data_IF_622537432080
#
_entry.id   IF_622537432080
#
_cell.length_a   1.000
_cell.length_b   1.000
_cell.length_c   1.000
_cell.angle_alpha   90.00
_cell.angle_beta   90.00
_cell.angle_gamma   90.00
#
_symmetry.space_group_name_H-M   'P 1'
#
loop_
_entity.id
_entity.type
_entity.pdbx_description
1 polymer ?
#
# COMPACT_ATOMS: atom_id res chain seq x y z
N UNK A 1 27.10 -12.19 -6.99
CA UNK A 1 26.11 -12.36 -5.67
C UNK A 1 24.94 -11.24 -5.86
N UNK A 2 23.60 -12.15 -6.49
CA UNK A 2 22.61 -11.67 -6.80
C UNK A 2 22.02 -10.58 -6.15
N UNK A 3 20.98 -9.75 -6.22
CA UNK A 3 20.29 -9.19 -5.25
C UNK A 3 19.10 -9.85 -4.67
N UNK A 4 18.66 -10.34 -3.64
CA UNK A 4 17.88 -10.81 -3.13
C UNK A 4 16.99 -9.99 -2.79
N UNK A 5 15.58 -9.83 -3.70
CA UNK A 5 14.93 -8.76 -3.65
C UNK A 5 14.24 -9.30 -2.53
N UNK A 6 14.24 -8.57 -1.26
CA UNK A 6 13.24 -8.72 -0.36
C UNK A 6 12.04 -8.60 -0.68
N UNK A 7 10.66 -9.97 -0.54
CA UNK A 7 9.55 -9.47 -1.20
C UNK A 7 8.54 -8.19 -0.35
N UNK A 8 8.66 -6.99 -0.29
CA UNK A 8 7.82 -5.64 -0.46
C UNK A 8 6.62 -6.11 -0.30
N UNK A 9 6.09 -6.33 0.60
CA UNK A 9 4.56 -6.20 1.08
C UNK A 9 3.73 -4.61 0.93
N UNK A 10 2.49 -3.74 0.05
CA UNK A 10 2.23 -3.13 0.01
C UNK A 10 1.48 -2.55 1.34
N UNK A 11 1.00 -3.57 2.74
CA UNK A 11 0.82 -3.06 3.57
C UNK A 11 0.86 -3.79 4.66
N UNK A 12 0.98 -3.85 5.85
CA UNK A 12 1.39 -4.63 7.35
C UNK A 12 0.75 -5.69 6.95
N UNK A 13 1.02 -7.27 8.02
CA UNK A 13 0.01 -7.93 8.23
C UNK A 13 -1.12 -7.72 9.04
N UNK A 14 -1.09 -6.82 10.15
CA UNK A 14 -2.54 -6.59 10.40
C UNK A 14 -3.73 -5.29 9.62
N UNK A 15 -3.29 -4.59 8.49
CA UNK A 15 -4.12 -4.57 7.31
C UNK A 15 -4.73 -5.56 6.49
N UNK A 16 -3.63 -6.44 6.29
CA UNK A 16 -4.27 -8.39 5.33
C UNK A 16 -5.20 -8.35 6.02
N UNK A 17 -5.51 -8.53 7.51
CA UNK A 17 -6.46 -9.19 8.16
C UNK A 17 -7.60 -8.35 8.26
N UNK A 18 -7.57 -7.26 8.31
CA UNK A 18 -9.08 -6.07 7.98
C UNK A 18 -9.34 -6.23 6.79
N UNK A 19 -8.60 -6.47 5.54
CA UNK A 19 -9.24 -6.68 4.26
C UNK A 19 -9.51 -7.59 4.11
N UNK A 20 -9.22 -8.93 4.46
CA UNK A 20 -10.13 -10.28 4.64
C UNK A 20 -11.56 -10.23 5.03
N UNK A 21 -11.47 -8.70 6.45
CA UNK A 21 -12.96 -9.17 6.95
C UNK A 21 -13.77 -8.20 6.24
N UNK A 22 -13.15 -6.99 5.87
CA UNK A 22 -13.81 -6.08 5.01
C UNK A 22 -15.01 -7.21 3.54
N UNK A 23 -13.68 -8.03 3.35
CA UNK A 23 -14.16 -8.69 1.99
C UNK A 23 -15.20 -10.00 2.36
N UNK A 24 -15.22 -10.19 3.87
CA UNK A 24 -15.89 -11.62 4.38
C UNK A 24 -17.33 -10.31 4.81
N UNK A 25 -17.56 -9.26 5.19
CA UNK A 25 -18.81 -8.64 4.78
C UNK A 25 -19.26 -8.13 3.87
N UNK A 26 -18.46 -7.54 2.93
CA UNK A 26 -18.92 -7.75 1.43
C UNK A 26 -20.02 -9.14 0.67
N UNK A 27 -18.66 -10.54 1.19
CA UNK A 27 -19.49 -11.81 0.75
C UNK A 27 -20.67 -11.75 1.68
N UNK A 28 -20.92 -11.78 2.73
CA UNK A 28 -22.13 -12.31 3.53
C UNK A 28 -23.23 -10.76 2.98
N UNK A 29 -22.74 -9.51 2.60
CA UNK A 29 -24.63 -8.50 1.78
C UNK A 29 -24.37 -9.22 0.89
N UNK A 30 -23.85 -9.94 -0.22
CA UNK A 30 -23.89 -10.30 -1.37
C UNK A 30 -24.85 -11.63 -1.17
N UNK A 31 -24.42 -12.34 -0.37
CA UNK A 31 -24.88 -13.44 0.13
C UNK A 31 -26.48 -13.09 0.84
N UNK A 32 -26.62 -12.41 1.43
CA UNK A 32 -27.99 -11.84 2.33
C UNK A 32 -29.27 -11.39 0.53
N UNK A 33 -28.49 -10.58 -0.07
CA UNK A 33 -28.99 -10.52 -1.19
C UNK A 33 -29.82 -11.37 -2.11
N UNK A 34 -28.83 -12.75 -1.72
CA UNK A 34 -29.03 -13.97 -2.70
C UNK A 34 -29.86 -14.90 -1.99
N UNK A 35 -30.19 -14.83 -0.81
CA UNK A 35 -30.79 -16.03 0.55
C UNK A 35 -32.58 -15.07 0.27
N UNK A 36 -32.59 -13.87 0.17
CA UNK A 36 -33.64 -13.13 0.22
C UNK A 36 -34.81 -13.75 -0.67
N UNK A 37 -35.78 -14.18 -0.33
CA UNK A 37 -37.17 -15.19 -0.83
C UNK A 37 -37.95 -14.51 -1.87
N UNK A 38 -37.86 -12.87 -1.53
CA UNK A 38 -38.69 -12.24 -1.82
C UNK A 38 -38.42 -11.97 -3.93
N UNK A 39 -39.90 -12.01 -4.85
CA UNK A 39 -39.09 -11.99 -5.88
C UNK A 39 -38.35 -11.14 -6.05
N UNK A 40 -37.57 -11.14 -6.86
CA UNK A 40 -36.39 -9.45 -7.60
C UNK A 40 -35.51 -9.17 -5.74
N UNK A 41 -35.20 -9.84 -5.02
CA UNK A 41 -34.98 -9.38 -3.64
C UNK A 41 -35.48 -7.93 -3.09
N UNK A 42 -36.96 -7.76 -3.60
CA UNK A 42 -37.52 -6.85 -3.25
C UNK A 42 -37.63 -6.89 -1.18
N UNK A 43 -37.27 -7.86 -0.88
CA UNK A 43 -37.16 -7.75 0.28
C UNK A 43 -36.62 -6.92 1.31
N UNK A 44 -36.94 -7.21 2.28
CA UNK A 44 -36.15 -5.83 3.40
C UNK A 44 -34.71 -6.17 2.82
N UNK A 45 -34.34 -7.51 3.24
CA UNK A 45 -33.30 -8.05 3.03
C UNK A 45 -32.44 -7.73 2.16
N UNK A 46 -32.69 -7.88 0.87
CA UNK A 46 -32.25 -7.68 -0.23
C UNK A 46 -31.85 -6.08 -0.57
N UNK A 47 -33.20 -5.00 -0.27
CA UNK A 47 -32.89 -3.86 -0.69
C UNK A 47 -32.75 -3.14 0.78
N UNK A 48 -32.54 -3.28 1.93
CA UNK A 48 -32.13 -2.77 3.26
C UNK A 48 -30.97 -3.49 3.50
N UNK A 49 -31.25 -4.23 4.17
CA UNK A 49 -29.80 -5.09 4.36
C UNK A 49 -28.73 -5.21 3.67
N UNK A 50 -28.75 -5.83 2.44
CA UNK A 50 -27.51 -5.78 1.41
C UNK A 50 -26.74 -4.68 1.47
N UNK A 51 -27.86 -3.26 0.68
CA UNK A 51 -26.40 -2.45 0.66
C UNK A 51 -25.87 -2.12 1.60
N UNK A 52 -26.44 -1.83 3.10
CA UNK A 52 -26.03 -1.62 4.23
C UNK A 52 -24.77 -2.22 4.79
N UNK A 53 -24.76 -3.80 4.77
CA UNK A 53 -23.55 -4.78 4.49
C UNK A 53 -22.48 -4.66 3.57
N UNK A 54 -22.66 -4.03 2.54
CA UNK A 54 -21.95 -3.42 1.19
C UNK A 54 -21.61 -2.55 2.00
N UNK A 55 -21.70 -1.47 1.81
CA UNK A 55 -21.67 0.19 2.11
C UNK A 55 -20.35 0.32 4.06
N UNK A 56 -20.99 -0.56 4.69
CA UNK A 56 -19.75 -1.26 5.95
C UNK A 56 -18.80 -1.69 5.25
N UNK A 57 -18.94 -2.49 4.78
CA UNK A 57 -17.97 -3.92 3.94
C UNK A 57 -17.08 -2.96 3.46
N UNK A 58 -17.08 -1.59 2.75
CA UNK A 58 -16.37 -1.01 1.60
C UNK A 58 -15.42 -0.18 2.84
N UNK A 59 -16.44 0.74 3.73
CA UNK A 59 -16.08 1.14 4.69
C UNK A 59 -14.70 0.62 5.75
N UNK A 60 -15.01 -0.52 5.67
CA UNK A 60 -14.01 -1.34 6.33
C UNK A 60 -12.83 -1.63 5.52
N UNK A 61 -12.86 -2.04 4.36
CA UNK A 61 -12.05 -1.66 3.16
C UNK A 61 -11.00 -0.25 2.79
N UNK A 62 -11.68 0.39 3.14
CA UNK A 62 -11.36 1.71 2.97
C UNK A 62 -10.27 2.21 4.11
N UNK A 63 -11.14 1.32 5.36
CA UNK A 63 -10.02 2.15 6.97
C UNK A 63 -8.63 0.64 6.42
N UNK A 64 -8.76 -0.31 6.01
CA UNK A 64 -8.08 -1.08 6.04
C UNK A 64 -6.74 -0.56 5.03
N UNK A 65 -6.93 0.01 3.87
CA UNK A 65 -6.25 0.22 3.06
C UNK A 65 -5.52 1.83 3.74
N UNK A 66 -6.01 2.88 4.09
CA UNK A 66 -5.52 4.14 5.00
C UNK A 66 -5.29 3.78 6.35
N UNK A 67 -5.33 2.69 6.90
CA UNK A 67 -4.59 2.38 8.30
C UNK A 67 -3.19 2.38 8.43
N UNK A 68 -2.57 3.52 8.97
CA UNK A 68 -1.11 2.92 9.18
C UNK A 68 -0.39 2.01 9.79
N UNK A 69 0.70 1.37 9.14
CA UNK A 69 0.91 0.52 10.56
C UNK A 69 1.17 0.80 11.58
N UNK A 70 0.94 0.25 12.49
CA UNK A 70 1.35 0.99 13.97
C UNK A 70 2.73 0.30 14.18
N UNK A 71 3.68 -0.13 13.68
CA UNK A 71 4.32 -0.49 14.05
C UNK A 71 6.24 0.08 13.57
N UNK A 72 7.07 0.09 13.90
CA UNK A 72 8.28 0.47 13.61
C UNK A 72 8.45 -0.33 12.05
N UNK A 73 8.34 0.90 11.02
CA UNK A 73 8.83 0.16 9.75
C UNK A 73 9.84 -0.38 9.77
N UNK A 74 10.32 -1.51 9.38
CA UNK A 74 11.04 -2.07 8.99
C UNK A 74 12.04 -0.96 7.83
N UNK A 75 12.93 -0.64 8.71
CA UNK A 75 13.52 0.86 7.63
C UNK A 75 13.98 -0.30 6.39
N UNK A 76 13.70 0.06 4.88
CA UNK A 76 14.37 -1.26 3.94
C UNK A 76 15.98 -1.13 4.28
N UNK A 77 16.38 -2.42 4.65
CA UNK A 77 17.79 -2.44 4.42
C UNK A 77 18.21 -3.28 2.89
N UNK A 78 17.29 -2.76 2.34
CA UNK A 78 17.47 -3.35 0.52
C UNK A 78 19.16 -2.42 0.37
N UNK A 79 19.89 -3.28 -0.33
CA UNK A 79 21.22 -2.59 -0.54
C UNK A 79 21.03 -1.64 -1.54
N UNK A 80 19.81 -1.05 -2.44
CA UNK A 80 19.56 -0.03 -3.43
C UNK A 80 19.43 1.20 -2.50
N UNK A 81 18.57 0.75 -1.87
CA UNK A 81 18.15 2.30 -0.70
C UNK A 81 19.36 2.40 0.16
N UNK A 82 20.31 1.36 0.28
CA UNK A 82 21.46 1.83 1.37
C UNK A 82 22.76 2.38 0.47
N UNK A 83 22.50 2.44 -0.98
CA UNK A 83 23.46 2.73 -1.51
C UNK A 83 23.00 4.22 -2.50
N UNK A 84 21.82 4.20 -1.96
CA UNK A 84 21.25 5.84 -2.70
C UNK A 84 21.54 6.88 -1.17
N UNK A 85 21.19 6.08 0.08
CA UNK A 85 21.22 6.82 1.30
C UNK A 85 22.59 7.00 1.79
N UNK A 86 23.36 6.50 1.39
CA UNK A 86 24.87 6.24 1.87
C UNK A 86 25.42 7.91 1.20
N UNK A 87 25.93 8.57 2.23
CA UNK A 87 27.07 10.00 1.17
C UNK A 87 27.54 9.21 0.33
N UNK A 88 27.43 9.51 -1.04
CA UNK A 88 28.21 8.94 -2.24
C UNK A 88 29.56 9.14 -1.63
N UNK A 89 30.61 8.65 -1.39
CA UNK A 89 31.83 9.12 -1.30
C UNK A 89 32.04 10.02 -2.12
N UNK A 90 32.24 11.57 -1.73
CA UNK A 90 32.29 12.45 -3.02
C UNK A 90 33.74 11.82 -3.70
N UNK A 91 32.89 11.57 -5.26
CA UNK A 91 34.11 11.11 -6.34
C UNK A 91 35.25 12.14 -6.00
N UNK A 92 36.52 11.22 -6.18
CA UNK A 92 38.21 11.56 -5.67
C UNK A 92 38.13 12.94 -7.30
N UNK A 93 37.80 14.18 -6.29
CA UNK A 93 37.55 15.82 -7.05
C UNK A 93 38.71 15.57 -8.16
N UNK A 94 38.64 14.90 -9.36
CA UNK A 94 38.89 15.20 -10.29
C UNK A 94 39.68 16.38 -10.57
N UNK A 95 41.20 16.59 -10.72
CA UNK A 95 41.55 18.06 -10.43
C UNK A 95 40.69 19.02 -11.28
N UNK A 96 40.44 19.85 -11.28
CA UNK A 96 39.62 21.22 -11.60
C UNK A 96 40.48 21.34 -12.88
N UNK A 97 39.58 20.94 -14.20
CA UNK A 97 40.37 22.03 -15.29
C UNK A 97 40.93 23.36 -15.30
N UNK A 98 42.03 23.10 -15.19
CA UNK A 98 42.63 24.84 -14.69
C UNK A 98 42.65 25.52 -15.78
N UNK A 99 41.66 26.66 -15.35
CA UNK A 99 41.10 28.16 -16.06
C UNK A 99 42.21 28.42 -17.26
N UNK A 100 42.00 28.90 -18.81
CA UNK A 100 42.98 29.38 -19.32
C UNK A 100 43.04 30.77 -19.14
N UNK A 101 44.68 31.25 -17.93
CA UNK A 101 44.92 32.15 -18.08
C UNK A 101 45.03 33.53 -18.96
N UNK A 102 43.78 34.00 -19.41
CA UNK A 102 44.00 35.42 -20.75
C UNK A 102 45.05 36.20 -19.80
N UNK A 103 45.98 36.84 -20.72
CA UNK A 103 46.29 38.16 -20.46
C UNK A 103 46.36 38.97 -21.51
N UNK A 104 45.41 39.99 -20.62
CA UNK A 104 44.87 41.36 -21.62
C UNK A 104 45.98 42.00 -21.67
N UNK A 105 46.16 42.12 -23.51
CA UNK A 105 46.81 43.35 -23.89
C UNK A 105 46.85 44.39 -23.46
#
# INVERSE_FOLDING_TARGET
MEPTQTPRFAFGPRNYRLMWLGLAVLAAGFITMTLDSADYGEGFLGITLGPILLAVGFIIEFWAIMAKPGGPTPVATDTVTRAETAPQPAAPVAPAPTAPTYKRP
#
